data_IF_435403042541
#
_entry.id   IF_435403042541
#
_cell.length_a   1.000
_cell.length_b   1.000
_cell.length_c   1.000
_cell.angle_alpha   90.00
_cell.angle_beta   90.00
_cell.angle_gamma   90.00
#
_symmetry.space_group_name_H-M   'P 1'
#
loop_
_entity.id
_entity.type
_entity.pdbx_description
1 polymer ?
#
# COMPACT_ATOMS: atom_id res chain seq x y z
N UNK A 1 8.04 19.14 11.98
CA UNK A 1 8.52 17.30 12.09
C UNK A 1 9.32 17.16 11.46
N UNK A 2 10.84 16.68 11.97
CA UNK A 2 11.80 16.29 11.38
C UNK A 2 11.99 14.90 10.53
N UNK A 3 12.71 14.65 9.86
CA UNK A 3 12.85 13.46 9.28
C UNK A 3 13.22 12.29 10.66
N UNK A 4 12.36 11.08 9.55
CA UNK A 4 12.22 9.86 10.77
C UNK A 4 12.77 8.99 10.00
N UNK A 5 14.22 8.35 10.42
CA UNK A 5 15.17 7.78 10.14
C UNK A 5 14.77 5.85 10.97
N UNK A 6 14.46 4.74 10.32
CA UNK A 6 14.07 3.61 11.16
C UNK A 6 15.08 2.45 10.32
N UNK A 7 15.58 1.77 11.22
CA UNK A 7 16.20 0.96 11.01
C UNK A 7 15.87 -0.41 11.67
N UNK A 8 15.61 -1.66 11.30
CA UNK A 8 15.52 -2.78 12.42
C UNK A 8 16.50 -4.06 12.05
N UNK A 9 16.92 -4.78 12.90
CA UNK A 9 17.69 -5.96 12.43
C UNK A 9 17.11 -7.46 12.85
N UNK A 10 16.14 -7.04 13.67
CA UNK A 10 14.98 -8.18 14.29
C UNK A 10 14.25 -8.59 13.34
N UNK A 11 14.06 -10.08 13.44
CA UNK A 11 13.22 -10.84 12.05
C UNK A 11 11.73 -10.37 12.67
N UNK A 12 10.61 -10.01 11.75
CA UNK A 12 9.39 -9.70 11.97
C UNK A 12 8.68 -8.51 12.80
N UNK A 13 10.04 -7.88 13.05
CA UNK A 13 9.66 -6.59 13.42
C UNK A 13 10.13 -5.26 12.85
N UNK A 14 8.86 -4.43 12.63
CA UNK A 14 8.77 -3.48 11.80
C UNK A 14 10.21 -2.33 12.21
N UNK A 15 10.75 -1.59 11.31
CA UNK A 15 11.92 -0.29 11.84
C UNK A 15 11.05 0.66 12.04
N UNK A 16 10.09 1.24 11.21
CA UNK A 16 9.01 2.00 11.38
C UNK A 16 7.76 1.52 11.00
N UNK A 17 6.35 1.70 12.22
CA UNK A 17 5.26 1.43 11.95
C UNK A 17 4.27 2.74 12.47
N UNK A 18 3.66 2.57 11.76
CA UNK A 18 2.17 3.77 11.75
C UNK A 18 1.03 3.10 11.69
N UNK A 19 0.11 3.09 12.93
CA UNK A 19 -1.17 3.16 12.68
C UNK A 19 -2.05 4.32 13.08
N UNK A 20 -3.47 4.68 12.26
CA UNK A 20 -4.41 4.92 12.60
C UNK A 20 -5.39 4.69 12.96
N UNK A 21 -6.23 4.70 14.12
CA UNK A 21 -6.94 4.11 15.05
C UNK A 21 -8.24 5.49 15.05
N UNK A 22 -8.34 6.56 14.44
CA UNK A 22 -9.20 7.73 14.63
C UNK A 22 -10.63 6.72 13.88
N UNK A 23 -11.82 6.31 14.86
CA UNK A 23 -13.24 5.61 14.62
C UNK A 23 -13.90 6.92 13.97
N UNK A 24 -14.15 8.14 14.04
CA UNK A 24 -15.24 9.58 13.30
C UNK A 24 -14.66 9.84 12.59
N UNK A 25 -15.98 9.29 11.63
CA UNK A 25 -16.42 10.08 10.44
C UNK A 25 -15.51 10.38 8.99
N UNK A 26 -14.10 10.72 9.85
CA UNK A 26 -12.66 11.23 8.47
C UNK A 26 -12.13 10.49 7.80
N UNK A 27 -11.37 11.19 6.83
CA UNK A 27 -10.46 9.87 6.61
C UNK A 27 -8.92 9.50 7.09
N UNK A 28 -8.90 8.79 8.02
CA UNK A 28 -7.77 8.31 8.45
C UNK A 28 -6.75 7.56 7.23
N UNK A 29 -5.70 8.58 7.38
CA UNK A 29 -4.17 8.72 6.90
C UNK A 29 -3.17 7.37 7.96
N UNK A 30 -2.60 6.36 7.41
CA UNK A 30 -2.04 5.80 8.16
C UNK A 30 -0.53 6.51 7.46
N UNK A 31 -0.11 6.50 6.33
CA UNK A 31 0.86 7.15 5.96
C UNK A 31 0.64 8.03 4.38
N UNK A 32 1.30 8.90 4.77
CA UNK A 32 1.56 9.83 3.46
C UNK A 32 3.05 10.23 3.22
N UNK A 33 3.47 10.25 1.82
CA UNK A 33 4.12 10.72 0.96
C UNK A 33 4.04 11.63 0.22
N UNK A 34 4.41 12.82 0.10
CA UNK A 34 4.42 13.93 -1.02
C UNK A 34 5.78 14.47 -0.93
N UNK A 35 6.01 14.94 -2.42
CA UNK A 35 7.50 15.45 -3.07
C UNK A 35 7.15 16.16 -4.03
N UNK A 36 8.09 17.28 -4.33
CA UNK A 36 7.92 18.10 -5.49
C UNK A 36 8.61 17.66 -6.15
N UNK A 37 9.38 17.16 -6.33
CA UNK A 37 10.75 16.15 -6.92
C UNK A 37 10.91 15.20 -7.40
N UNK A 38 10.67 13.85 -6.59
CA UNK A 38 10.72 12.79 -6.67
C UNK A 38 9.53 11.92 -6.26
N UNK A 39 10.36 10.75 -5.42
CA UNK A 39 8.86 9.88 -5.19
C UNK A 39 8.75 10.25 -3.38
N UNK A 40 6.99 10.38 -3.52
CA UNK A 40 6.72 10.25 -2.39
C UNK A 40 6.45 9.39 -1.19
N UNK A 41 6.45 8.40 -1.67
CA UNK A 41 7.07 6.87 -1.44
C UNK A 41 7.84 5.81 -2.22
N UNK A 42 8.74 5.38 -1.47
CA UNK A 42 9.36 4.63 -2.43
C UNK A 42 9.26 3.52 -1.54
N UNK A 43 9.26 2.09 -2.28
CA UNK A 43 9.58 0.91 -1.31
C UNK A 43 10.12 0.47 -2.97
N UNK A 44 11.55 -0.71 -1.99
CA UNK A 44 12.02 -1.54 -2.83
C UNK A 44 12.18 -2.58 -1.92
N UNK A 45 12.77 -3.82 -2.91
CA UNK A 45 12.95 -5.55 -1.79
C UNK A 45 13.57 -6.30 -2.96
N UNK A 46 14.39 -6.91 -2.20
CA UNK A 46 15.39 -7.90 -2.53
C UNK A 46 14.80 -9.41 -2.60
N UNK A 47 13.56 -9.40 -2.27
CA UNK A 47 13.04 -10.77 -1.59
C UNK A 47 11.99 -11.34 -3.24
N UNK A 48 12.60 -12.78 -3.74
CA UNK A 48 11.62 -13.18 -4.54
C UNK A 48 9.95 -13.21 -4.67
N UNK A 49 9.86 -13.51 -3.27
CA UNK A 49 8.77 -13.70 -2.40
C UNK A 49 7.92 -12.98 -2.51
N UNK A 50 8.03 -11.73 -2.10
CA UNK A 50 7.36 -10.80 -1.11
C UNK A 50 7.31 -9.67 -2.02
N UNK A 51 6.01 -8.73 -1.82
CA UNK A 51 6.07 -7.10 -3.03
C UNK A 51 6.82 -6.22 -1.82
N UNK A 52 7.63 -5.52 -2.25
CA UNK A 52 8.04 -4.30 -2.04
C UNK A 52 6.65 -3.09 -1.28
N UNK A 53 5.84 -2.81 -1.60
CA UNK A 53 4.71 -2.03 -1.27
C UNK A 53 3.52 -3.29 -1.79
N UNK A 54 2.35 -3.28 -0.21
CA UNK A 54 1.45 -4.57 -0.54
C UNK A 54 0.44 -3.35 0.20
N UNK A 55 -0.64 -2.81 -0.93
CA UNK A 55 -1.91 -2.44 -0.07
C UNK A 55 -2.89 -3.34 -0.07
N UNK A 56 -3.63 -3.36 1.29
CA UNK A 56 -5.20 -3.96 1.25
C UNK A 56 -6.05 -3.50 1.91
N UNK A 57 -7.33 -3.65 1.73
CA UNK A 57 -8.59 -3.51 1.84
C UNK A 57 -9.59 -4.35 2.39
N UNK A 58 -9.84 -4.44 3.56
CA UNK A 58 -10.50 -5.46 4.41
C UNK A 58 -11.50 -5.02 4.43
N UNK A 59 -11.95 -3.64 3.90
CA UNK A 59 -14.06 -3.29 4.09
C UNK A 59 -14.42 -4.46 3.88
N UNK A 60 -15.51 -4.55 4.61
CA UNK A 60 -16.23 -5.69 4.30
C UNK A 60 -18.23 -4.87 3.67
N UNK A 61 -17.79 -3.75 3.50
CA UNK A 61 -19.05 -2.50 3.18
C UNK A 61 -19.57 -2.17 2.00
N UNK A 62 -20.14 -2.35 1.02
CA UNK A 62 -20.42 -1.92 -0.67
C UNK A 62 -19.78 -0.35 -0.14
N UNK A 63 -19.03 0.21 -1.41
CA UNK A 63 -17.98 0.84 -1.88
C UNK A 63 -16.90 1.34 -2.59
N UNK A 64 -16.40 2.16 -3.04
CA UNK A 64 -15.00 1.99 -3.37
C UNK A 64 -13.86 1.75 -2.92
N UNK A 65 -13.81 0.45 -2.72
CA UNK A 65 -12.58 -0.07 -1.81
C UNK A 65 -10.92 -0.60 -2.88
N UNK A 66 -10.10 0.78 -2.71
CA UNK A 66 -8.75 0.29 -3.51
C UNK A 66 -8.04 -0.24 -2.26
N UNK A 67 -7.34 -1.45 -2.64
CA UNK A 67 -6.16 -1.89 -1.87
C UNK A 67 -4.64 -0.64 -2.11
N UNK A 68 -4.60 -0.34 -3.75
CA UNK A 68 -3.44 0.36 -3.82
C UNK A 68 -4.59 1.44 -5.07
N UNK A 69 -4.14 2.77 -5.34
CA UNK A 69 -4.80 3.10 -6.08
C UNK A 69 -3.60 4.41 -6.41
N UNK A 70 -3.79 4.74 -7.88
CA UNK A 70 -2.31 5.58 -8.48
C UNK A 70 -3.31 6.51 -9.55
N UNK A 71 -3.16 7.31 -9.87
CA UNK A 71 -3.41 8.61 -10.99
C UNK A 71 -2.03 9.20 -11.25
N UNK A 72 -1.71 9.42 -12.44
CA UNK A 72 -0.74 10.59 -12.89
C UNK A 72 -1.27 11.46 -14.02
N UNK A 73 -1.05 12.34 -14.41
CA UNK A 73 -0.80 13.51 -15.36
C UNK A 73 -0.76 12.76 -16.75
N UNK A 74 0.76 12.70 -16.16
CA UNK A 74 1.94 13.27 -17.28
C UNK A 74 2.70 11.76 -17.49
N UNK A 75 2.57 11.15 -17.19
CA UNK A 75 3.01 9.10 -16.66
C UNK A 75 2.50 8.32 -16.03
N UNK A 76 2.52 7.41 -15.22
CA UNK A 76 1.82 6.12 -14.75
C UNK A 76 1.15 6.72 -13.27
N UNK A 77 -0.08 6.18 -13.01
CA UNK A 77 -0.15 6.03 -11.87
C UNK A 77 -0.13 5.17 -10.79
N UNK A 78 0.06 3.87 -11.31
CA UNK A 78 0.79 2.92 -10.57
C UNK A 78 1.84 1.88 -11.61
N UNK A 79 2.93 2.57 -11.42
CA UNK A 79 3.70 1.06 -11.95
C UNK A 79 4.43 0.24 -11.91
N UNK A 80 4.62 -0.97 -12.02
CA UNK A 80 5.31 -1.86 -11.41
C UNK A 80 5.76 -2.98 -12.34
N UNK A 81 7.31 -3.29 -11.83
CA UNK A 81 8.33 -3.57 -13.02
C UNK A 81 8.38 -5.02 -12.25
N UNK A 82 8.33 -6.78 -13.03
CA UNK A 82 8.88 -7.62 -12.16
C UNK A 82 9.50 -8.55 -13.09
N UNK A 83 11.04 -8.85 -12.69
CA UNK A 83 11.68 -9.89 -13.60
C UNK A 83 10.97 -11.53 -13.07
N UNK A 84 10.27 -11.42 -12.17
CA UNK A 84 9.70 -13.22 -11.81
C UNK A 84 9.07 -13.73 -12.59
N UNK A 85 9.16 -15.11 -13.10
CA UNK A 85 7.92 -15.70 -13.74
C UNK A 85 6.88 -16.33 -12.97
N UNK A 86 7.15 -15.97 -11.43
CA UNK A 86 5.80 -16.70 -10.77
C UNK A 86 4.74 -15.62 -10.01
N UNK A 87 5.22 -13.76 -10.08
CA UNK A 87 4.64 -13.32 -9.22
C UNK A 87 4.28 -12.40 -9.80
N UNK A 88 3.80 -11.16 -9.70
CA UNK A 88 3.18 -10.34 -10.44
C UNK A 88 3.66 -9.16 -9.56
N UNK A 89 3.95 -8.10 -10.42
CA UNK A 89 4.76 -6.99 -9.78
C UNK A 89 3.73 -5.89 -9.06
N UNK A 90 2.53 -5.84 -9.57
CA UNK A 90 1.25 -5.22 -8.66
C UNK A 90 0.13 -6.15 -8.80
N UNK A 91 -0.35 -6.70 -8.36
CA UNK A 91 -1.50 -7.21 -7.85
C UNK A 91 -2.65 -6.72 -6.79
N UNK A 92 -3.94 -6.43 -7.57
CA UNK A 92 -4.92 -5.98 -6.85
C UNK A 92 -6.06 -6.97 -6.71
N UNK A 93 -6.12 -7.06 -5.40
CA UNK A 93 -7.33 -8.27 -4.96
C UNK A 93 -8.34 -7.66 -4.17
N UNK A 94 -9.70 -7.58 -4.56
CA UNK A 94 -10.87 -7.34 -4.52
C UNK A 94 -11.47 -8.38 -3.41
N UNK A 95 -11.81 -8.26 -1.87
CA UNK A 95 -12.52 -10.06 -1.35
C UNK A 95 -13.88 -8.73 -1.02
N UNK A 96 -14.61 -8.07 -1.67
CA UNK A 96 -16.23 -8.30 -1.70
C UNK A 96 -16.86 -9.31 -1.77
N UNK A 97 -17.24 -9.79 -0.82
CA UNK A 97 -18.10 -10.94 -0.36
C UNK A 97 -19.44 -10.14 -0.94
N UNK A 98 -20.18 -11.00 -2.04
CA UNK A 98 -21.97 -10.26 -2.63
C UNK A 98 -22.48 -11.49 -1.60
N UNK A 99 -23.35 -10.75 -0.43
CA UNK A 99 -24.34 -11.46 -0.20
C UNK A 99 -25.21 -12.28 -1.02
N UNK A 100 -24.79 -13.31 -0.64
CA UNK A 100 -26.08 -14.63 -1.75
C UNK A 100 -27.57 -14.16 -1.11
N UNK A 101 -28.48 -13.45 -2.45
CA UNK A 101 -29.40 -13.46 -2.57
C UNK A 101 -30.67 -14.41 -2.80
N UNK A 102 -31.31 -15.02 -0.86
CA UNK A 102 -32.47 -15.68 -1.22
C UNK A 102 -33.72 -15.03 -1.66
#
# INVERSE_FOLDING_TARGET
MGAVQGDSNQSGVPAVSGKNTAANGGVAIGVLGTSNKGEGVHGDTNSEQHAAVAGFNNAQVPGIAWGVFGSSKVGEGVHGDTNSEQHAAVAGFNNAQVPDIA
#
